data_IF_863599198848
#
_entry.id   IF_863599198848
#
_cell.length_a   1.000
_cell.length_b   1.000
_cell.length_c   1.000
_cell.angle_alpha   90.00
_cell.angle_beta   90.00
_cell.angle_gamma   90.00
#
_symmetry.space_group_name_H-M   'P 1'
#
loop_
_entity.id
_entity.type
_entity.pdbx_description
1 polymer ?
#
# COMPACT_ATOMS: atom_id res chain seq x y z
N UNK A 1 -15.52 3.32 -4.17
CA UNK A 1 -14.44 2.57 -4.36
C UNK A 1 -14.25 1.97 -2.41
N UNK A 2 -13.40 0.92 -2.19
CA UNK A 2 -13.39 0.52 -1.42
C UNK A 2 -12.27 1.42 -0.45
N UNK A 3 -12.91 2.06 0.65
CA UNK A 3 -12.19 2.98 1.97
C UNK A 3 -11.74 1.82 2.73
N UNK A 4 -11.86 0.62 2.98
CA UNK A 4 -10.96 -0.18 4.35
C UNK A 4 -9.85 -0.59 3.71
N UNK A 5 -8.30 -0.45 4.28
CA UNK A 5 -7.04 -1.46 3.69
C UNK A 5 -7.72 -2.83 3.68
N UNK A 6 -7.42 -3.21 2.47
CA UNK A 6 -7.58 -4.66 2.53
C UNK A 6 -6.17 -5.67 2.18
N UNK A 7 -5.87 -6.46 2.43
CA UNK A 7 -4.72 -6.84 1.87
C UNK A 7 -5.09 -7.96 0.63
N UNK A 8 -3.75 -7.87 -0.63
CA UNK A 8 -4.34 -8.68 -1.55
C UNK A 8 -5.03 -9.80 -1.97
N UNK A 9 -4.36 -10.22 -0.34
CA UNK A 9 -5.12 -12.00 -0.31
C UNK A 9 -6.23 -11.48 -0.50
N UNK A 10 -7.27 -10.53 0.19
CA UNK A 10 -8.29 -10.48 0.38
C UNK A 10 -9.37 -10.91 -0.72
N UNK A 11 -8.72 -10.77 -2.25
CA UNK A 11 -9.07 -10.91 -3.43
C UNK A 11 -9.40 -12.35 -4.19
N UNK A 12 -8.84 -13.28 -3.05
CA UNK A 12 -9.19 -14.33 -3.56
C UNK A 12 -10.57 -14.84 -3.47
N UNK A 13 -11.22 -14.69 -2.50
CA UNK A 13 -12.99 -15.05 -3.20
C UNK A 13 -14.02 -14.18 -3.50
N UNK A 14 -13.34 -12.92 -3.61
CA UNK A 14 -14.24 -11.91 -4.94
C UNK A 14 -14.03 -12.52 -6.58
N UNK A 15 -12.58 -12.71 -6.27
CA UNK A 15 -12.21 -13.27 -7.91
C UNK A 15 -11.99 -14.33 -8.14
N UNK A 16 -11.75 -15.36 -6.81
CA UNK A 16 -11.35 -16.91 -7.30
C UNK A 16 -10.00 -17.25 -7.91
N UNK A 17 -9.40 -16.37 -7.15
CA UNK A 17 -8.02 -16.13 -7.86
C UNK A 17 -7.31 -16.90 -6.06
N UNK A 18 -6.30 -17.66 -6.57
CA UNK A 18 -5.02 -17.82 -5.28
C UNK A 18 -4.24 -16.55 -4.79
N UNK A 19 -4.91 -16.44 -3.30
CA UNK A 19 -4.58 -15.18 -2.58
C UNK A 19 -3.12 -14.91 -2.49
N UNK A 20 -2.59 -16.22 -1.72
CA UNK A 20 -0.99 -16.64 -1.35
C UNK A 20 -0.45 -16.18 -2.62
N UNK A 21 -0.50 -16.58 -3.91
CA UNK A 21 0.37 -16.79 -5.05
C UNK A 21 0.31 -14.84 -5.57
N UNK A 22 -1.01 -14.79 -5.50
CA UNK A 22 -1.10 -13.21 -6.16
C UNK A 22 -0.86 -12.01 -5.00
N UNK A 23 -0.40 -12.47 -3.33
CA UNK A 23 0.01 -11.26 -2.90
C UNK A 23 1.98 -11.66 -3.09
N UNK A 24 2.25 -13.05 -3.39
CA UNK A 24 3.32 -12.59 -3.85
C UNK A 24 3.96 -12.06 -5.08
N UNK A 25 3.09 -12.17 -5.72
CA UNK A 25 3.14 -11.60 -7.42
C UNK A 25 3.22 -10.02 -7.06
N UNK A 26 2.22 -9.74 -6.25
CA UNK A 26 2.21 -8.54 -6.21
C UNK A 26 3.47 -7.88 -5.53
N UNK A 27 3.97 -8.28 -3.82
CA UNK A 27 4.82 -7.84 -3.83
C UNK A 27 6.35 -7.59 -4.50
N UNK A 28 6.43 -8.74 -5.03
CA UNK A 28 7.73 -8.92 -5.99
C UNK A 28 8.21 -8.61 -7.44
N UNK A 29 6.40 -8.51 -8.06
CA UNK A 29 6.99 -8.57 -9.43
C UNK A 29 6.07 -7.00 -9.93
N UNK A 30 4.31 -7.12 -9.67
CA UNK A 30 3.58 -6.13 -10.01
C UNK A 30 3.48 -4.97 -9.80
N UNK A 31 4.13 -4.75 -8.26
CA UNK A 31 3.68 -3.31 -7.76
C UNK A 31 5.01 -2.28 -7.81
N UNK A 32 5.95 -2.61 -8.68
CA UNK A 32 7.77 -1.97 -8.97
C UNK A 32 8.08 -1.41 -7.27
N UNK A 33 7.08 -1.66 -6.02
CA UNK A 33 8.01 -1.25 -4.88
C UNK A 33 9.61 -1.88 -4.95
N UNK A 34 10.02 -2.51 -5.55
CA UNK A 34 11.58 -3.32 -5.59
C UNK A 34 12.60 -2.10 -6.37
N UNK A 35 11.89 -1.92 -7.84
CA UNK A 35 12.31 -0.79 -8.61
C UNK A 35 12.18 0.57 -8.64
N UNK A 36 10.99 1.32 -7.79
CA UNK A 36 10.74 2.70 -6.91
C UNK A 36 12.05 3.33 -6.78
N UNK A 37 12.32 4.06 -7.37
CA UNK A 37 13.75 5.45 -7.56
C UNK A 37 13.66 5.74 -6.16
N UNK A 38 12.24 6.42 -6.31
CA UNK A 38 11.81 6.86 -4.27
C UNK A 38 12.29 6.25 -2.88
N UNK A 39 12.43 4.47 -3.04
CA UNK A 39 12.50 4.34 -2.39
C UNK A 39 13.25 4.02 -0.72
N UNK A 40 14.83 4.63 -1.28
CA UNK A 40 15.43 5.13 -0.15
C UNK A 40 15.30 6.50 0.93
N UNK A 41 14.72 7.76 0.13
CA UNK A 41 13.54 8.35 0.88
C UNK A 41 12.22 8.39 1.57
N UNK A 42 11.86 7.34 0.82
CA UNK A 42 9.96 7.40 1.21
C UNK A 42 9.84 7.58 2.83
N UNK A 43 10.94 6.73 3.86
CA UNK A 43 10.97 6.76 5.22
C UNK A 43 10.89 8.63 5.72
N UNK A 44 11.45 9.51 4.69
CA UNK A 44 11.03 10.57 4.88
C UNK A 44 10.03 11.75 4.75
N UNK A 45 9.44 11.16 4.65
CA UNK A 45 7.84 11.40 3.38
C UNK A 45 6.83 11.02 3.82
N UNK A 46 6.82 10.39 5.38
CA UNK A 46 5.93 9.99 6.06
C UNK A 46 5.29 10.81 6.27
N UNK A 47 3.94 10.92 6.25
CA UNK A 47 2.83 11.91 6.79
C UNK A 47 2.15 11.10 7.70
N UNK A 48 1.87 11.91 8.99
CA UNK A 48 0.89 11.37 9.88
C UNK A 48 -0.12 11.92 10.30
N UNK A 49 -0.92 11.53 10.90
CA UNK A 49 -2.64 12.41 10.62
C UNK A 49 -2.50 13.74 10.94
N UNK A 50 -1.69 14.07 12.24
CA UNK A 50 -1.66 15.38 12.75
C UNK A 50 -0.96 16.60 11.81
N UNK A 51 -0.39 15.55 10.84
CA UNK A 51 0.56 16.91 9.46
C UNK A 51 0.04 16.72 8.24
N UNK A 52 -1.62 16.51 8.42
CA UNK A 52 -2.55 16.81 7.07
C UNK A 52 -3.80 17.85 7.35
N UNK A 53 -3.06 18.74 5.98
CA UNK A 53 -3.91 19.84 5.69
C UNK A 53 -4.96 19.60 5.61
N UNK A 54 -6.45 20.36 5.21
CA UNK A 54 -7.67 20.19 4.57
C UNK A 54 -7.72 19.35 2.93
N UNK A 55 -6.60 19.82 2.53
CA UNK A 55 -7.12 19.41 1.04
C UNK A 55 -5.41 18.40 0.71
N UNK A 56 -5.88 16.81 0.59
CA UNK A 56 -5.15 15.94 0.60
C UNK A 56 -5.02 14.94 -0.37
N UNK A 57 -4.50 15.09 -1.45
CA UNK A 57 -4.59 13.95 -2.57
C UNK A 57 -3.46 13.00 -2.82
N UNK A 58 -3.63 12.06 -1.83
CA UNK A 58 -2.33 10.79 -2.69
C UNK A 58 -2.91 9.53 -2.55
N UNK A 59 -2.23 9.06 -3.37
CA UNK A 59 -2.37 7.38 -3.61
C UNK A 59 -1.02 6.84 -3.42
N UNK A 60 -1.09 6.47 -1.99
CA UNK A 60 -0.24 4.89 -1.77
C UNK A 60 -0.39 4.90 -0.23
N UNK A 61 -0.93 3.87 0.33
CA UNK A 61 -1.18 3.26 1.80
C UNK A 61 -0.69 2.05 2.03
N UNK A 62 0.46 2.39 3.35
CA UNK A 62 1.33 0.90 3.66
C UNK A 62 0.34 0.35 4.49
N UNK A 63 0.47 -0.96 4.59
CA UNK A 63 0.07 -1.40 6.26
C UNK A 63 1.26 -2.35 6.77
N UNK A 64 1.57 -1.66 7.74
CA UNK A 64 2.58 -1.98 8.79
C UNK A 64 2.50 -2.72 9.82
N UNK A 65 2.84 -3.62 10.62
CA UNK A 65 1.57 -3.55 11.80
C UNK A 65 0.58 -3.74 12.49
N UNK A 66 -0.13 -3.43 11.85
CA UNK A 66 -1.37 -3.29 12.22
C UNK A 66 -1.50 -1.53 11.93
N UNK A 67 -0.86 -1.13 11.57
CA UNK A 67 -0.87 0.70 11.58
C UNK A 67 -0.60 0.84 10.07
N UNK A 68 -1.66 1.89 9.63
CA UNK A 68 -1.71 2.28 8.28
C UNK A 68 -0.93 3.78 8.11
N UNK A 69 -0.05 3.75 6.98
CA UNK A 69 0.76 5.22 6.69
C UNK A 69 0.40 5.76 5.05
N UNK A 70 0.71 6.73 4.65
CA UNK A 70 0.84 7.24 3.87
C UNK A 70 2.41 7.95 3.48
N UNK A 71 2.57 7.46 1.89
CA UNK A 71 3.85 7.81 1.67
C UNK A 71 3.50 8.57 0.69
N UNK A 72 4.86 9.39 0.20
CA UNK A 72 5.04 10.23 -1.04
C UNK A 72 6.25 10.07 -1.65
#
# INVERSE_FOLDING_TARGET
MDTSPITARSLQKPYHIKGDEFERAYKAHLSDFRTWKHKSHAQKWLIFPLNIGPNLSIDETALSNGDLYTII
#
